data_IF_969082237734
#
_entry.id   IF_969082237734
#
_cell.length_a   1.000
_cell.length_b   1.000
_cell.length_c   1.000
_cell.angle_alpha   90.00
_cell.angle_beta   90.00
_cell.angle_gamma   90.00
#
_symmetry.space_group_name_H-M   'P 1'
#
loop_
_entity.id
_entity.type
_entity.pdbx_description
1 polymer ?
#
# COMPACT_ATOMS: atom_id res chain seq x y z
N UNK A 1 13.54 24.59 4.27
CA UNK A 1 13.84 24.08 5.98
C UNK A 1 13.08 22.68 5.77
N UNK A 2 13.67 22.00 6.00
CA UNK A 2 13.47 20.68 5.96
C UNK A 2 12.51 20.30 7.23
N UNK A 3 11.47 20.28 7.16
CA UNK A 3 9.85 20.03 8.40
C UNK A 3 10.54 18.28 8.92
N UNK A 4 11.14 19.04 9.94
CA UNK A 4 11.12 17.71 11.09
C UNK A 4 10.26 17.17 11.82
N UNK A 5 9.45 16.06 10.79
CA UNK A 5 8.70 15.41 11.44
C UNK A 5 8.65 14.43 12.81
N UNK A 6 7.91 15.08 14.04
CA UNK A 6 8.26 14.29 15.29
C UNK A 6 8.45 12.64 14.91
N UNK A 7 9.51 11.95 15.07
CA UNK A 7 9.04 10.50 14.55
C UNK A 7 7.83 9.73 15.84
N UNK A 8 7.44 9.26 15.08
CA UNK A 8 6.37 8.97 15.43
C UNK A 8 6.17 7.02 15.71
N UNK A 9 5.54 6.61 16.69
CA UNK A 9 6.00 5.01 17.11
C UNK A 9 5.30 4.06 16.17
N UNK A 10 5.79 2.76 15.51
CA UNK A 10 5.01 2.01 15.04
C UNK A 10 3.40 1.84 15.10
N UNK A 11 2.40 1.46 15.87
CA UNK A 11 1.68 1.90 16.69
C UNK A 11 0.45 3.04 16.61
N UNK A 12 1.23 4.29 16.32
CA UNK A 12 0.67 5.38 16.13
C UNK A 12 0.34 6.03 14.30
N UNK A 13 1.41 5.27 14.23
CA UNK A 13 1.40 5.35 12.39
C UNK A 13 0.33 3.90 11.80
N UNK A 14 0.50 3.04 12.35
CA UNK A 14 -0.59 1.84 12.37
C UNK A 14 -2.16 2.56 12.39
N UNK A 15 -2.43 3.10 13.48
CA UNK A 15 -3.35 3.89 13.66
C UNK A 15 -4.14 4.99 12.93
N UNK A 16 -2.92 5.88 12.39
CA UNK A 16 -2.96 6.79 11.58
C UNK A 16 -3.68 6.01 10.14
N UNK A 17 -2.93 5.17 9.70
CA UNK A 17 -3.02 4.32 8.72
C UNK A 17 -4.70 3.51 8.57
N UNK A 18 -4.82 3.06 9.49
CA UNK A 18 -6.14 2.16 9.44
C UNK A 18 -7.63 3.66 9.80
N UNK A 19 -7.01 4.42 10.13
CA UNK A 19 -8.20 5.38 10.33
C UNK A 19 -8.36 6.43 8.95
N UNK A 20 -6.95 6.72 8.00
CA UNK A 20 -7.05 7.34 6.84
C UNK A 20 -7.58 6.86 5.85
N UNK A 21 -7.06 4.82 5.82
CA UNK A 21 -7.68 4.06 4.33
C UNK A 21 -8.65 4.05 4.83
N UNK A 22 -9.27 3.64 5.86
CA UNK A 22 -10.65 2.61 6.47
C UNK A 22 -10.29 0.88 6.27
N UNK A 23 -8.88 0.63 6.92
CA UNK A 23 -8.63 -0.43 6.30
C UNK A 23 -9.26 -1.44 7.05
N UNK A 24 -9.94 -1.55 8.20
CA UNK A 24 -10.97 -2.49 8.85
C UNK A 24 -12.51 -2.40 8.05
N UNK A 25 -12.91 -1.46 7.94
CA UNK A 25 -14.22 -1.28 6.56
C UNK A 25 -14.02 -2.51 6.19
N UNK A 26 -12.94 -3.26 4.89
CA UNK A 26 -13.32 -4.40 4.31
C UNK A 26 -12.57 -5.47 4.77
N UNK A 27 -12.18 -6.00 5.84
CA UNK A 27 -11.46 -6.97 6.53
C UNK A 27 -11.82 -8.26 6.50
N UNK A 28 -13.15 -8.43 5.94
CA UNK A 28 -13.76 -9.80 5.54
C UNK A 28 -13.94 -9.60 3.96
N UNK A 29 -13.13 -9.03 3.28
CA UNK A 29 -13.69 -9.19 1.77
C UNK A 29 -12.49 -9.06 1.13
N UNK A 30 -11.18 -8.41 1.93
CA UNK A 30 -9.95 -8.76 0.92
C UNK A 30 -8.54 -9.60 1.56
N UNK A 31 -8.90 -10.52 0.83
CA UNK A 31 -7.50 -11.42 1.02
C UNK A 31 -6.18 -11.44 1.33
N UNK A 32 -6.04 -9.89 1.75
CA UNK A 32 -4.40 -9.46 1.94
C UNK A 32 -4.84 -9.20 3.20
N UNK A 33 -3.43 -9.74 3.96
CA UNK A 33 -3.71 -9.28 5.18
C UNK A 33 -2.79 -7.40 5.42
N UNK A 34 -3.96 -6.66 5.40
CA UNK A 34 -3.95 -5.27 5.11
C UNK A 34 -3.46 -4.62 6.79
N UNK A 35 -2.32 -3.76 7.12
CA UNK A 35 -1.80 -3.23 8.13
C UNK A 35 0.11 -3.81 8.15
N UNK A 36 0.28 -3.89 9.38
CA UNK A 36 1.40 -4.24 9.97
C UNK A 36 1.40 -5.73 9.81
N UNK A 37 2.41 -6.18 8.70
CA UNK A 37 2.62 -7.74 8.63
C UNK A 37 3.88 -7.94 8.84
N UNK A 38 5.27 -7.22 9.34
CA UNK A 38 6.01 -7.41 9.70
C UNK A 38 6.64 -6.83 11.02
N UNK A 39 6.75 -6.83 11.97
CA UNK A 39 7.46 -5.28 13.30
C UNK A 39 8.41 -5.50 13.30
N UNK A 40 9.35 -4.26 13.65
CA UNK A 40 10.46 -3.94 14.11
C UNK A 40 10.58 -4.14 15.39
N UNK A 41 11.66 -4.01 16.00
CA UNK A 41 12.51 -3.64 17.11
C UNK A 41 12.35 -2.29 18.39
N UNK A 42 12.48 -1.68 17.09
CA UNK A 42 12.86 -0.24 17.39
C UNK A 42 11.30 0.46 17.39
N UNK A 43 10.81 0.89 17.94
CA UNK A 43 8.94 1.29 17.93
C UNK A 43 9.31 2.81 17.07
N UNK A 44 9.95 3.64 17.25
CA UNK A 44 10.08 4.67 16.54
C UNK A 44 10.49 4.85 14.96
N UNK A 45 9.91 5.56 13.94
CA UNK A 45 9.33 5.53 12.28
C UNK A 45 9.87 7.20 12.19
N UNK A 46 11.31 7.23 11.47
CA UNK A 46 11.61 8.68 10.69
C UNK A 46 11.50 8.57 9.20
N UNK A 47 12.01 7.40 8.93
CA UNK A 47 12.18 6.98 7.38
C UNK A 47 10.53 6.06 6.73
N UNK A 48 10.02 6.67 6.11
CA UNK A 48 8.93 5.20 5.44
C UNK A 48 9.35 5.43 3.76
N UNK A 49 9.92 4.29 3.02
CA UNK A 49 9.87 3.98 1.86
C UNK A 49 8.58 3.55 1.14
N UNK A 50 7.70 3.68 0.56
CA UNK A 50 6.66 3.02 -0.66
C UNK A 50 7.42 2.35 -1.91
N UNK A 51 6.35 1.02 -1.42
CA UNK A 51 6.99 0.44 -3.29
C UNK A 51 5.35 -0.35 -3.30
N UNK A 52 5.64 -0.95 -4.48
CA UNK A 52 4.12 -1.83 -4.97
C UNK A 52 4.41 -3.03 -3.99
N UNK A 53 5.80 -4.04 -4.20
CA UNK A 53 5.53 -5.38 -4.28
C UNK A 53 6.17 -5.70 -2.73
N UNK A 54 6.06 -6.05 -2.18
CA UNK A 54 6.71 -7.30 -1.06
C UNK A 54 7.92 -7.98 -1.43
N UNK A 55 9.09 -7.49 -2.00
CA UNK A 55 9.61 -8.12 -2.89
C UNK A 55 11.07 -8.05 -2.22
N UNK A 56 12.03 -8.91 -2.40
CA UNK A 56 13.77 -8.71 -1.91
C UNK A 56 14.36 -7.49 -2.08
N UNK A 57 13.90 -7.35 -3.63
CA UNK A 57 14.75 -6.10 -4.40
C UNK A 57 13.77 -5.19 -3.86
N UNK A 58 12.57 -4.45 -3.14
CA UNK A 58 12.10 -3.49 -2.49
C UNK A 58 12.85 -3.28 -1.05
N UNK A 59 13.06 -4.47 -0.59
CA UNK A 59 13.92 -5.21 1.04
C UNK A 59 15.13 -4.35 0.90
N UNK A 60 15.78 -4.87 -0.27
CA UNK A 60 17.43 -4.33 -0.10
C UNK A 60 17.56 -2.45 0.09
N UNK A 61 16.49 -2.04 -0.98
CA UNK A 61 16.68 -0.59 -1.72
C UNK A 61 16.29 0.16 -0.17
N UNK A 62 14.89 -0.60 0.39
CA UNK A 62 14.38 0.20 1.44
C UNK A 62 15.43 0.50 2.62
N UNK A 63 16.22 -0.91 2.84
CA UNK A 63 17.21 -0.79 3.86
C UNK A 63 18.53 -0.12 3.21
N UNK A 64 19.14 0.19 2.20
CA UNK A 64 19.97 0.60 1.70
C UNK A 64 19.91 2.16 1.64
N UNK A 65 18.58 2.57 2.01
CA UNK A 65 18.37 3.65 2.29
C UNK A 65 17.73 3.86 3.78
N UNK A 66 18.06 3.35 4.52
CA UNK A 66 17.64 3.03 6.00
C UNK A 66 16.46 3.33 6.39
N UNK A 67 15.44 3.36 5.66
CA UNK A 67 13.70 3.18 6.12
C UNK A 67 13.64 2.27 6.87
N UNK A 68 13.34 2.62 7.82
CA UNK A 68 12.24 2.07 9.41
C UNK A 68 11.10 1.42 8.69
N UNK A 69 10.07 2.00 8.46
CA UNK A 69 9.22 0.94 7.86
C UNK A 69 9.24 1.00 5.97
N UNK A 70 8.39 0.02 5.73
CA UNK A 70 8.45 -0.19 3.99
C UNK A 70 7.14 0.08 3.84
N UNK A 71 6.06 0.49 3.26
CA UNK A 71 4.73 0.53 2.85
C UNK A 71 4.84 0.22 1.88
N UNK A 72 3.67 -1.17 1.12
CA UNK A 72 3.70 -1.76 0.07
C UNK A 72 2.23 -2.09 -0.45
N UNK A 73 1.59 -2.27 -1.46
CA UNK A 73 0.27 -2.49 -1.92
C UNK A 73 0.01 -3.86 -1.85
N UNK A 74 1.32 -4.84 -2.27
CA UNK A 74 1.29 -6.53 -2.72
C UNK A 74 2.45 -6.79 -1.55
N UNK A 75 1.23 -6.97 -0.04
CA UNK A 75 2.45 -7.81 1.12
C UNK A 75 2.58 -9.22 0.90
N UNK A 76 3.14 -9.62 2.34
CA UNK A 76 3.45 -11.19 2.24
C UNK A 76 2.61 -11.76 2.89
N UNK A 77 1.78 -11.43 3.08
CA UNK A 77 0.65 -12.11 3.71
C UNK A 77 -0.50 -12.51 3.06
N UNK A 78 -1.42 -13.52 2.47
CA UNK A 78 -2.76 -13.33 1.99
C UNK A 78 -3.95 -13.79 2.23
N UNK A 79 -4.12 -13.82 3.77
CA UNK A 79 -5.18 -14.39 4.74
C UNK A 79 -5.11 -16.03 4.69
N UNK A 80 -4.26 -16.87 4.52
CA UNK A 80 -3.56 -18.22 4.91
C UNK A 80 -2.32 -18.35 5.21
N UNK A 81 -2.57 -19.31 6.13
CA UNK A 81 -0.93 -19.90 6.91
C UNK A 81 0.01 -19.99 5.56
N UNK A 82 0.94 -19.46 5.89
CA UNK A 82 2.27 -19.68 4.82
C UNK A 82 3.34 -20.24 5.22
N UNK A 83 4.18 -21.41 5.12
CA UNK A 83 5.39 -22.17 5.88
C UNK A 83 6.07 -21.11 5.51
N UNK A 84 7.12 -21.14 6.86
CA UNK A 84 8.40 -19.73 7.05
C UNK A 84 9.38 -20.57 5.82
N UNK A 85 9.51 -21.03 5.04
CA UNK A 85 10.97 -21.59 4.53
C UNK A 85 11.24 -21.13 2.70
N UNK A 86 12.69 -21.31 2.21
CA UNK A 86 13.04 -20.95 1.31
C UNK A 86 13.02 -19.74 1.08
N UNK A 87 12.32 -18.87 -0.25
CA UNK A 87 12.25 -17.78 -0.21
C UNK A 87 11.40 -16.40 0.97
N UNK A 88 10.09 -17.17 1.26
CA UNK A 88 9.71 -16.63 1.96
C UNK A 88 10.61 -16.49 3.55
N UNK A 89 10.89 -17.71 4.00
CA UNK A 89 12.08 -17.88 4.97
C UNK A 89 13.09 -16.38 4.29
N UNK A 90 13.93 -16.24 3.89
CA UNK A 90 15.07 -14.90 3.26
C UNK A 90 14.19 -13.57 3.66
N UNK A 91 13.06 -13.45 3.09
CA UNK A 91 12.15 -11.74 2.84
C UNK A 91 11.80 -11.67 4.25
N UNK A 92 11.75 -13.24 5.09
CA UNK A 92 11.01 -12.43 6.85
C UNK A 92 12.56 -12.04 7.40
N UNK A 93 13.27 -13.32 7.22
CA UNK A 93 14.52 -12.94 7.50
C UNK A 93 15.85 -11.64 7.61
N UNK A 94 15.57 -10.85 6.28
CA UNK A 94 15.91 -9.84 5.81
C UNK A 94 15.27 -8.89 6.85
N UNK A 95 13.82 -8.16 6.78
CA UNK A 95 13.10 -7.57 7.76
C UNK A 95 13.89 -7.82 8.93
N UNK A 96 13.40 -8.44 9.60
CA UNK A 96 13.91 -8.80 10.75
C UNK A 96 15.18 -8.51 11.30
N UNK A 97 16.49 -8.58 10.44
CA UNK A 97 17.52 -8.66 10.28
C UNK A 97 17.81 -6.85 10.38
N UNK A 98 17.23 -6.44 9.55
CA UNK A 98 17.83 -5.08 9.38
C UNK A 98 16.43 -4.40 9.54
N UNK A 99 15.64 -4.60 10.61
CA UNK A 99 14.74 -3.80 11.65
C UNK A 99 13.59 -2.80 11.07
N UNK A 100 13.11 -3.66 9.83
CA UNK A 100 12.78 -3.03 8.66
C UNK A 100 11.22 -3.30 8.93
N UNK A 101 9.85 -2.45 9.70
CA UNK A 101 8.82 -2.52 9.36
C UNK A 101 8.26 -2.98 7.73
N UNK A 102 7.51 -3.91 7.90
CA UNK A 102 6.83 -4.22 6.78
C UNK A 102 5.11 -4.18 6.88
N UNK A 103 4.51 -3.26 5.95
CA UNK A 103 3.33 -2.71 6.20
C UNK A 103 2.65 -3.05 4.66
N UNK A 104 1.24 -3.50 4.65
CA UNK A 104 0.54 -3.75 3.52
C UNK A 104 -0.35 -2.73 3.73
N UNK A 105 -0.87 -2.28 2.43
CA UNK A 105 -2.00 -1.68 1.74
C UNK A 105 -2.51 -1.79 0.80
N UNK A 106 -3.58 -3.19 0.55
CA UNK A 106 -4.33 -3.94 -0.89
C UNK A 106 -5.23 -2.72 -1.60
N UNK A 107 -6.41 -3.40 -1.07
CA UNK A 107 -7.58 -2.93 -1.70
C UNK A 107 -8.27 -1.67 -1.11
N UNK A 108 -7.54 -1.28 0.68
CA UNK A 108 -8.34 -0.28 0.92
C UNK A 108 -7.68 1.23 0.22
N UNK A 109 -6.36 0.86 -0.34
CA UNK A 109 -5.87 1.85 -1.05
C UNK A 109 -6.29 1.82 -2.94
N UNK A 110 -6.82 0.72 -3.25
CA UNK A 110 -7.24 0.53 -4.52
C UNK A 110 -8.54 2.00 -4.81
N UNK A 111 -9.18 1.45 -3.90
CA UNK A 111 -10.55 2.58 -3.78
C UNK A 111 -10.38 3.76 -2.84
N UNK A 112 -9.49 3.94 -1.99
CA UNK A 112 -9.48 5.49 -1.48
C UNK A 112 -10.03 6.79 -2.37
N UNK A 113 -10.86 7.31 -2.55
CA UNK A 113 -11.41 8.39 -2.96
C UNK A 113 -10.73 9.77 -3.17
N UNK A 114 -9.42 10.08 -2.71
CA UNK A 114 -8.60 10.37 -2.86
C UNK A 114 -7.09 10.12 -3.00
N UNK A 115 -6.69 9.06 -2.47
CA UNK A 115 -5.26 8.93 -2.22
C UNK A 115 -5.10 7.76 -2.88
N UNK A 116 -6.09 7.09 -3.25
CA UNK A 116 -6.16 5.72 -4.02
C UNK A 116 -5.87 5.18 -5.41
N UNK A 117 -5.26 4.46 -5.80
CA UNK A 117 -4.81 3.99 -7.08
C UNK A 117 -6.09 4.43 -7.98
N UNK A 118 -7.02 4.02 -8.07
CA UNK A 118 -8.03 4.44 -8.76
C UNK A 118 -8.14 5.90 -8.69
N UNK A 119 -8.43 6.72 -8.17
CA UNK A 119 -9.07 7.84 -7.89
C UNK A 119 -7.70 9.01 -8.40
N UNK A 120 -6.04 8.50 -8.20
CA UNK A 120 -4.59 9.23 -9.11
C UNK A 120 -4.58 8.83 -10.20
N UNK A 121 -5.37 7.33 -10.90
CA UNK A 121 -5.45 7.27 -12.19
C UNK A 121 -6.61 7.90 -13.05
N UNK A 122 -7.53 8.07 -12.55
CA UNK A 122 -8.57 8.68 -12.46
C UNK A 122 -8.47 10.40 -13.03
N UNK A 123 -7.68 10.99 -11.96
CA UNK A 123 -7.19 12.14 -12.05
C UNK A 123 -6.16 12.41 -13.32
N UNK A 124 -5.26 11.59 -13.43
CA UNK A 124 -4.24 11.53 -14.50
C UNK A 124 -5.09 11.52 -15.85
N UNK A 125 -6.03 10.87 -15.78
CA UNK A 125 -6.60 10.41 -17.56
C UNK A 125 -7.38 11.81 -17.88
N UNK A 126 -7.91 12.97 -16.53
CA UNK A 126 -8.10 14.15 -16.44
C UNK A 126 -9.74 13.64 -16.38
N UNK A 127 -10.04 12.15 -16.11
CA UNK A 127 -11.64 12.03 -16.16
C UNK A 127 -12.84 12.84 -15.72
N UNK A 128 -14.09 13.19 -16.11
CA UNK A 128 -15.19 13.86 -15.46
C UNK A 128 -15.78 12.62 -15.24
N UNK A 129 -17.23 13.43 -13.93
CA UNK A 129 -18.36 12.62 -13.88
C UNK A 129 -17.60 10.92 -13.36
N UNK A 130 -16.76 11.40 -12.26
CA UNK A 130 -16.13 9.83 -11.94
C UNK A 130 -16.88 9.50 -10.59
N UNK A 131 -17.02 8.32 -11.18
CA UNK A 131 -17.93 7.76 -9.88
C UNK A 131 -17.85 6.48 -9.71
N UNK A 132 -18.06 5.41 -8.13
CA UNK A 132 -17.72 4.28 -8.38
C UNK A 132 -18.27 3.35 -8.62
N UNK A 133 -17.69 2.39 -9.33
CA UNK A 133 -17.62 1.71 -10.43
C UNK A 133 -17.07 0.18 -9.78
N UNK A 134 -17.24 -0.79 -10.75
CA UNK A 134 -17.15 -2.82 -9.91
C UNK A 134 -17.14 -2.93 -8.80
N UNK A 135 -18.46 -4.41 -8.08
CA UNK A 135 -18.61 -4.91 -7.07
C UNK A 135 -18.10 -5.89 -7.06
N UNK A 136 -17.23 -5.78 -5.94
CA UNK A 136 -16.52 -6.89 -5.51
C UNK A 136 -16.76 -7.45 -3.96
N UNK A 137 -17.54 -8.53 -3.60
CA UNK A 137 -18.17 -8.77 -2.54
C UNK A 137 -18.98 -7.80 -1.85
N UNK A 138 -19.36 -6.98 -2.70
CA UNK A 138 -20.45 -5.75 -2.32
C UNK A 138 -20.41 -4.48 -1.57
N UNK A 139 -18.77 -4.39 -2.66
CA UNK A 139 -18.24 -3.12 -2.13
C UNK A 139 -17.73 -2.86 -3.36
N UNK A 140 -17.77 -1.01 -3.50
CA UNK A 140 -17.31 -1.06 -4.90
C UNK A 140 -16.29 -0.80 -5.07
N UNK A 141 -15.40 -1.42 -6.09
CA UNK A 141 -13.59 -1.11 -5.76
C UNK A 141 -13.15 -0.19 -6.46
N UNK A 142 -13.58 0.11 -8.17
CA UNK A 142 -12.98 0.60 -8.98
C UNK A 142 -13.58 1.91 -9.00
N UNK A 143 -13.61 2.71 -10.30
CA UNK A 143 -14.36 3.91 -10.89
C UNK A 143 -14.22 3.80 -11.98
N UNK A 144 -15.30 4.59 -12.30
CA UNK A 144 -15.81 5.14 -14.23
C UNK A 144 -16.00 6.29 -14.46
N UNK A 145 -15.60 6.97 -15.07
CA UNK A 145 -15.89 7.77 -15.87
C UNK A 145 -15.60 8.51 -17.06
N UNK A 146 -15.84 9.22 -17.89
CA UNK A 146 -15.51 10.01 -18.89
C UNK A 146 -14.57 10.78 -19.47
N UNK A 147 -13.36 10.35 -20.66
CA UNK A 147 -12.44 11.39 -20.97
C UNK A 147 -13.17 12.53 -21.06
N UNK A 148 -11.95 14.04 -21.03
CA UNK A 148 -12.66 15.32 -21.82
C UNK A 148 -13.22 15.05 -23.28
N UNK A 149 -12.06 14.47 -23.92
CA UNK A 149 -12.34 14.31 -25.02
C UNK A 149 -11.99 12.85 -26.07
N UNK A 150 -12.78 12.43 -26.73
CA UNK A 150 -12.35 10.87 -27.19
C UNK A 150 -10.77 11.38 -27.46
N UNK A 151 -9.78 9.38 -27.36
CA UNK A 151 -8.87 9.40 -27.17
C UNK A 151 -9.27 8.11 -28.05
N UNK A 152 -7.94 7.59 -28.48
CA UNK A 152 -7.55 6.29 -29.11
C UNK A 152 -6.73 5.92 -28.03
N UNK A 153 -6.43 4.75 -27.87
CA UNK A 153 -5.94 3.59 -26.80
C UNK A 153 -4.47 3.96 -26.96
N UNK A 154 -3.96 4.23 -27.79
CA UNK A 154 -2.73 4.62 -27.44
C UNK A 154 -1.67 5.99 -27.13
N UNK A 155 -3.19 7.17 -27.15
CA UNK A 155 -2.83 8.97 -26.28
C UNK A 155 -3.12 7.97 -25.41
N UNK A 156 -4.71 7.32 -24.85
CA UNK A 156 -4.74 7.11 -23.20
C UNK A 156 -3.22 6.38 -22.73
N UNK A 157 -2.51 5.30 -23.17
CA UNK A 157 -1.54 4.81 -22.26
C UNK A 157 -0.42 5.91 -22.34
N UNK A 158 0.00 6.93 -23.19
CA UNK A 158 0.87 7.69 -23.06
C UNK A 158 0.78 9.10 -22.09
N UNK A 159 -0.46 8.75 -21.71
CA UNK A 159 -1.04 9.93 -20.24
C UNK A 159 -0.39 9.11 -18.93
#
# INVERSE_FOLDING_TARGET
>A
MPIIMAAMNVRDLDGYFRSLLAIDAIREKDVSVNGLQVGRRTEQVERVAFAVDACMETFLRASEWEADMLCVHHGLFWGHEATITGRHYERIRHLIEADLALYAIHLPLDFHPTLGNNAQMAKALELQGVEPFGSYHGTKIGVLGHLPEPLDVGSVCDR
#
